data_IF_511708505541
#
_entry.id   IF_511708505541
#
_cell.length_a   1.000
_cell.length_b   1.000
_cell.length_c   1.000
_cell.angle_alpha   90.00
_cell.angle_beta   90.00
_cell.angle_gamma   90.00
#
_symmetry.space_group_name_H-M   'P 1'
#
loop_
_entity.id
_entity.type
_entity.pdbx_description
1 polymer ?
#
# COMPACT_ATOMS: atom_id res chain seq x y z
N UNK A 1 -2.32 -16.65 -19.14
CA UNK A 1 -1.68 -14.59 -19.21
C UNK A 1 -1.30 -14.27 -18.12
N UNK A 2 -0.85 -12.77 -18.07
CA UNK A 2 0.03 -12.01 -17.01
C UNK A 2 -1.08 -11.63 -16.35
N UNK A 3 -1.10 -12.12 -15.26
CA UNK A 3 -1.54 -10.82 -13.87
C UNK A 3 -1.26 -9.58 -14.05
N UNK A 4 -2.93 -8.89 -14.17
CA UNK A 4 -2.84 -7.39 -14.33
C UNK A 4 -3.12 -6.39 -13.09
N UNK A 5 -2.11 -6.52 -12.50
CA UNK A 5 -1.88 -5.29 -11.03
C UNK A 5 -2.74 -4.15 -11.22
N UNK A 6 -3.90 -3.98 -10.55
CA UNK A 6 -4.58 -2.25 -11.00
C UNK A 6 -4.92 -2.01 -9.42
N UNK A 7 -5.09 -2.26 -8.87
CA UNK A 7 -5.24 -1.79 -6.97
C UNK A 7 -3.54 -3.24 -6.28
N UNK A 8 -3.10 -1.54 -5.34
CA UNK A 8 -2.48 -2.59 -4.13
C UNK A 8 -2.32 -1.19 -3.07
N UNK A 9 -2.28 -2.41 -2.05
CA UNK A 9 -1.82 -1.91 -0.38
C UNK A 9 -0.80 -1.74 -0.08
N UNK A 10 -0.11 -0.95 0.24
CA UNK A 10 1.45 -0.51 1.05
C UNK A 10 0.76 -0.75 2.55
N UNK A 11 1.67 -1.11 3.29
CA UNK A 11 1.54 -1.46 4.80
C UNK A 11 2.83 -0.84 5.06
N UNK A 12 2.38 -0.13 6.14
CA UNK A 12 4.16 0.78 6.53
C UNK A 12 4.75 1.62 5.60
N UNK A 13 3.58 2.85 4.98
CA UNK A 13 3.54 3.83 3.58
C UNK A 13 4.92 4.78 4.33
N UNK A 14 4.57 5.18 5.34
CA UNK A 14 5.33 6.00 5.90
C UNK A 14 6.54 5.75 6.19
N UNK A 15 7.41 4.75 6.46
CA UNK A 15 8.65 4.39 6.08
C UNK A 15 9.44 4.38 4.79
N UNK A 16 10.38 4.71 4.69
CA UNK A 16 11.38 4.80 3.37
C UNK A 16 10.94 3.78 2.49
N UNK A 17 10.92 2.41 3.04
CA UNK A 17 10.71 1.21 1.72
C UNK A 17 8.97 1.26 1.31
N UNK A 18 7.99 1.40 2.16
CA UNK A 18 7.04 0.91 1.83
C UNK A 18 6.74 2.71 0.93
N UNK A 19 7.15 3.98 1.54
CA UNK A 19 7.03 4.92 0.58
C UNK A 19 7.49 4.87 -0.75
N UNK A 20 8.70 4.20 -0.93
CA UNK A 20 9.34 4.22 -2.34
C UNK A 20 8.70 2.86 -3.30
N UNK A 21 8.29 2.16 -2.39
CA UNK A 21 7.57 1.35 -3.17
C UNK A 21 6.25 1.86 -4.07
N UNK A 22 5.43 2.15 -2.72
CA UNK A 22 4.20 3.11 -3.86
C UNK A 22 4.17 3.88 -4.69
N UNK A 23 5.45 5.06 -4.66
CA UNK A 23 5.96 5.72 -6.42
C UNK A 23 5.65 4.80 -6.94
N UNK A 24 6.28 3.55 -7.00
CA UNK A 24 7.03 2.42 -7.85
C UNK A 24 5.61 1.67 -8.66
N UNK A 25 4.41 1.52 -7.72
CA UNK A 25 3.59 0.85 -8.29
C UNK A 25 2.57 2.26 -9.26
N UNK A 26 2.36 3.15 -8.34
CA UNK A 26 1.86 4.24 -8.76
C UNK A 26 2.55 4.92 -10.34
N UNK A 27 3.79 4.91 -10.48
CA UNK A 27 4.26 5.83 -11.86
C UNK A 27 4.55 4.26 -12.94
N UNK A 28 4.58 3.12 -12.50
CA UNK A 28 5.19 2.21 -13.59
C UNK A 28 4.17 1.34 -13.74
N UNK A 29 3.70 0.79 -12.80
CA UNK A 29 2.19 0.26 -12.97
C UNK A 29 1.24 0.69 -13.26
N UNK A 30 0.95 2.12 -12.69
CA UNK A 30 -0.05 3.06 -13.09
C UNK A 30 -1.17 2.49 -12.10
N UNK A 31 -1.26 2.10 -10.50
CA UNK A 31 -1.61 1.46 -10.03
C UNK A 31 -2.44 2.46 -9.19
N UNK A 32 -3.54 2.14 -8.46
CA UNK A 32 -4.56 3.01 -7.55
C UNK A 32 -3.27 2.29 -6.46
N UNK A 33 -2.86 2.91 -5.48
CA UNK A 33 -2.05 2.40 -4.47
C UNK A 33 -2.45 3.25 -2.86
N UNK A 34 -3.41 2.52 -2.31
CA UNK A 34 -3.56 2.26 -1.02
C UNK A 34 -2.14 2.74 0.01
N UNK A 35 -1.69 4.15 0.78
CA UNK A 35 -1.26 3.84 1.28
C UNK A 35 -1.22 3.77 2.88
N UNK A 36 -1.46 3.04 3.56
CA UNK A 36 -1.52 2.56 4.63
C UNK A 36 -0.87 2.58 5.80
N UNK A 37 -0.75 3.62 6.85
CA UNK A 37 -0.12 3.63 7.79
C UNK A 37 -1.03 3.78 9.31
N UNK A 38 -0.17 3.31 10.65
CA UNK A 38 -1.16 3.60 11.64
C UNK A 38 -1.87 5.01 11.92
N UNK A 39 -1.20 6.24 11.56
CA UNK A 39 -2.33 7.29 11.46
C UNK A 39 -2.39 8.22 10.18
N UNK A 40 -3.65 8.55 9.93
CA UNK A 40 -3.46 9.33 8.30
C UNK A 40 -2.99 10.38 8.19
N UNK A 41 -2.44 11.26 9.05
CA UNK A 41 -1.92 12.10 8.74
C UNK A 41 -0.50 12.24 8.46
N UNK A 42 0.25 11.00 8.74
CA UNK A 42 1.45 10.34 8.13
C UNK A 42 1.36 9.59 6.76
N UNK A 43 0.42 9.25 6.65
CA UNK A 43 -0.21 8.94 5.10
C UNK A 43 -0.16 9.76 4.36
N UNK A 44 -0.92 11.03 4.83
CA UNK A 44 -1.01 11.71 3.54
C UNK A 44 0.26 12.67 3.51
N UNK A 45 1.12 12.63 4.26
CA UNK A 45 2.93 13.02 4.19
C UNK A 45 2.96 12.09 3.71
N UNK A 46 3.14 10.90 3.79
CA UNK A 46 3.74 9.96 3.00
C UNK A 46 3.54 9.87 1.52
N UNK A 47 2.14 10.10 0.90
CA UNK A 47 1.79 10.42 -0.16
C UNK A 47 2.21 11.57 -1.09
N UNK A 48 2.52 12.70 -0.46
CA UNK A 48 2.97 13.52 -0.83
C UNK A 48 4.21 13.19 -1.42
N UNK A 49 5.52 12.98 -0.19
CA UNK A 49 6.85 12.05 -0.52
C UNK A 49 7.16 11.47 -1.14
N UNK A 50 6.15 10.69 -1.82
CA UNK A 50 5.78 9.47 -2.97
C UNK A 50 5.69 10.13 -4.14
N UNK A 51 4.99 11.19 -4.19
CA UNK A 51 4.64 11.80 -5.39
C UNK A 51 5.43 12.83 -5.75
N UNK A 52 6.89 13.82 -4.86
CA UNK A 52 7.62 14.44 -5.15
C UNK A 52 8.83 13.54 -5.66
N UNK A 53 8.79 12.19 -5.33
CA UNK A 53 10.13 11.67 -5.21
C UNK A 53 10.34 11.32 -6.93
N UNK A 54 9.53 11.21 -7.49
CA UNK A 54 9.55 11.16 -9.21
C UNK A 54 8.91 11.54 -9.76
N UNK A 55 8.88 13.20 -9.21
CA UNK A 55 8.89 14.32 -9.94
C UNK A 55 7.55 14.51 -11.01
N UNK A 56 6.41 13.53 -10.60
CA UNK A 56 5.43 13.55 -11.83
C UNK A 56 4.36 13.35 -10.96
N UNK A 57 3.50 14.26 -11.06
CA UNK A 57 2.25 15.42 -10.32
C UNK A 57 1.00 14.09 -10.90
N UNK A 58 1.49 13.30 -12.11
CA UNK A 58 0.09 12.53 -12.31
C UNK A 58 0.08 11.44 -11.93
N UNK A 59 1.10 10.59 -11.13
CA UNK A 59 0.88 9.80 -9.89
C UNK A 59 0.05 10.20 -8.41
N UNK A 60 -0.03 11.17 -8.32
CA UNK A 60 -0.46 11.85 -7.11
C UNK A 60 -2.14 11.12 -6.90
N UNK A 61 -3.21 11.36 -7.70
CA UNK A 61 -3.85 10.64 -7.81
C UNK A 61 -4.15 9.43 -7.56
N UNK A 62 -3.07 8.66 -8.03
CA UNK A 62 -3.00 7.52 -7.46
C UNK A 62 -2.72 6.70 -6.24
N UNK A 63 -2.48 7.95 -5.48
CA UNK A 63 -2.15 7.87 -4.16
C UNK A 63 -2.74 8.01 -3.24
N UNK A 64 -2.94 6.71 -2.25
CA UNK A 64 -4.57 7.20 -1.74
C UNK A 64 -4.17 6.92 -0.18
N UNK A 65 -3.85 8.04 0.84
CA UNK A 65 -3.86 7.95 1.67
C UNK A 65 -4.40 7.06 2.55
N UNK A 66 -4.54 6.29 3.57
CA UNK A 66 -5.25 5.04 4.56
C UNK A 66 -4.76 5.22 5.72
N UNK A 67 -5.37 4.30 6.43
CA UNK A 67 -5.10 4.46 8.07
C UNK A 67 -5.53 2.87 8.32
N UNK A 68 -5.32 2.31 9.85
CA UNK A 68 -6.13 0.98 9.85
C UNK A 68 -7.18 0.92 10.16
N UNK A 69 -8.12 1.94 10.35
CA UNK A 69 -9.55 1.50 10.34
C UNK A 69 -9.98 1.67 9.04
N UNK A 70 -9.02 1.32 7.32
CA UNK A 70 -9.51 1.48 6.62
C UNK A 70 -9.26 0.21 6.07
N UNK A 71 -7.81 -0.51 7.00
CA UNK A 71 -7.12 -1.63 6.27
C UNK A 71 -8.14 -2.71 5.70
N UNK A 72 -9.15 -3.03 6.20
CA UNK A 72 -10.23 -4.52 5.87
C UNK A 72 -10.71 -4.15 4.03
N UNK A 73 -10.83 -2.60 4.40
CA UNK A 73 -11.48 -2.11 2.55
C UNK A 73 -10.43 -2.20 1.76
N UNK A 74 -8.95 -1.51 2.47
CA UNK A 74 -7.82 -1.69 1.57
C UNK A 74 -7.45 -2.59 1.12
N UNK A 75 -7.29 -3.85 1.57
CA UNK A 75 -7.12 -5.30 1.31
C UNK A 75 -8.09 -5.68 0.95
N UNK A 76 -9.23 -6.17 0.96
CA UNK A 76 -10.54 -6.74 -0.30
C UNK A 76 -10.25 -5.94 -1.47
N UNK A 77 -10.05 -5.08 -1.73
CA UNK A 77 -9.97 -4.11 -3.14
C UNK A 77 -8.20 -4.17 -3.74
N UNK A 78 -7.72 -5.12 -2.76
CA UNK A 78 -6.23 -4.81 -3.63
C UNK A 78 -6.21 -6.24 -4.43
N UNK A 79 -5.49 -6.23 -5.86
CA UNK A 79 -4.78 -7.25 -6.72
C UNK A 79 -3.33 -8.00 -5.61
N UNK A 80 -2.43 -7.05 -4.67
CA UNK A 80 -1.61 -7.08 -4.03
C UNK A 80 -1.36 -6.59 -2.49
N UNK A 81 -1.00 -7.28 -1.71
CA UNK A 81 -0.59 -6.41 -0.54
C UNK A 81 1.12 -6.62 -0.54
N UNK A 82 1.14 -5.13 0.02
CA UNK A 82 3.06 -4.86 0.25
C UNK A 82 2.96 -4.75 1.32
N UNK A 83 3.74 -5.41 2.39
CA UNK A 83 3.73 -4.92 3.58
C UNK A 83 5.34 -4.82 3.77
N UNK A 84 5.60 -3.49 4.72
CA UNK A 84 6.95 -3.03 5.11
C UNK A 84 6.64 -2.29 6.50
N UNK A 85 6.03 -2.91 7.22
CA UNK A 85 6.15 -2.41 9.14
C UNK A 85 7.73 -2.78 9.79
N UNK A 86 7.69 -2.29 10.63
CA UNK A 86 9.45 -2.29 11.34
C UNK A 86 9.40 -4.05 11.54
N UNK A 87 11.10 -4.47 11.17
CA UNK A 87 10.77 -5.64 11.74
C UNK A 87 10.76 -6.28 13.27
N UNK A 88 10.12 -6.61 13.53
CA UNK A 88 8.92 -6.96 14.60
C UNK A 88 8.20 -8.18 14.20
N UNK A 89 8.55 -9.53 14.83
CA UNK A 89 7.62 -10.18 14.65
C UNK A 89 6.08 -10.43 14.95
N UNK A 90 6.05 -9.46 15.66
CA UNK A 90 4.58 -9.33 16.61
C UNK A 90 4.25 -8.41 15.56
N UNK A 91 4.73 -7.54 14.85
CA UNK A 91 4.13 -6.77 13.64
C UNK A 91 3.97 -7.04 12.27
N UNK A 92 4.60 -8.14 12.08
CA UNK A 92 4.17 -9.10 10.66
C UNK A 92 3.10 -10.18 10.93
N UNK A 93 2.72 -11.21 12.18
CA UNK A 93 1.88 -11.59 12.38
C UNK A 93 0.52 -10.83 12.50
N UNK A 94 0.35 -9.55 12.43
CA UNK A 94 -0.89 -8.78 12.57
C UNK A 94 -1.23 -8.71 10.94
N UNK A 95 0.18 -8.04 10.38
CA UNK A 95 -0.11 -7.49 8.83
C UNK A 95 -0.50 -9.37 7.72
N UNK A 96 0.23 -10.72 8.55
CA UNK A 96 -0.04 -12.21 7.56
C UNK A 96 -1.34 -12.49 7.75
N UNK A 97 -2.25 -12.27 9.13
CA UNK A 97 -2.93 -12.37 9.41
C UNK A 97 -4.60 -12.20 8.54
N UNK A 98 -4.20 -11.14 7.60
CA UNK A 98 -5.02 -10.65 7.12
C UNK A 98 -5.86 -11.43 6.12
N UNK A 99 -7.13 -11.49 5.66
CA UNK A 99 -7.50 -12.46 5.16
C UNK A 99 -7.71 -12.67 3.69
N UNK A 100 -7.12 -13.63 3.27
CA UNK A 100 -6.73 -14.29 1.80
C UNK A 100 -7.96 -14.91 1.44
N UNK A 101 -9.19 -14.29 0.95
CA UNK A 101 -10.15 -15.18 0.58
C UNK A 101 -9.55 -15.94 -0.91
N UNK A 102 -8.78 -15.91 -1.52
CA UNK A 102 -8.18 -16.62 -2.68
C UNK A 102 -7.59 -18.03 -2.07
N UNK A 103 -7.47 -18.31 -1.00
CA UNK A 103 -7.08 -19.39 -0.55
C UNK A 103 -8.26 -20.48 -0.01
N UNK A 104 -9.29 -20.03 0.22
CA UNK A 104 -10.66 -20.81 0.73
C UNK A 104 -11.18 -22.00 -0.26
N UNK A 105 -10.90 -22.19 -1.69
CA UNK A 105 -11.10 -23.16 -2.65
C UNK A 105 -10.01 -24.53 -2.43
N UNK A 106 -9.94 -25.00 -1.43
CA UNK A 106 -9.80 -26.65 -1.43
C UNK A 106 -11.00 -27.72 -1.08
#
# INVERSE_FOLDING_TARGET
>A
MLMNIKTVTVIGANGTMGCNVSAIFASFGNAKVYMVSRDMEKSKKAAIKAGNSVKASSIMNNLIPADYSMLDQCVSQSDLVFESVAENLEAHAYAADLPDESVRHG
#
